data_IF_794980697168
#
_entry.id   IF_794980697168
#
_cell.length_a   1.000
_cell.length_b   1.000
_cell.length_c   1.000
_cell.angle_alpha   90.00
_cell.angle_beta   90.00
_cell.angle_gamma   90.00
#
_symmetry.space_group_name_H-M   'P 1'
#
loop_
_entity.id
_entity.type
_entity.pdbx_description
1 polymer ?
#
# COMPACT_ATOMS: atom_id res chain seq x y z
N UNK A 1 -45.52 -56.95 35.07
CA UNK A 1 -45.40 -56.17 34.33
C UNK A 1 -46.00 -54.46 34.71
N UNK A 2 -45.78 -53.91 35.69
CA UNK A 2 -46.27 -52.72 36.25
C UNK A 2 -45.31 -51.68 36.83
N UNK A 3 -44.38 -51.91 36.44
CA UNK A 3 -43.31 -51.57 37.66
C UNK A 3 -42.31 -50.08 36.38
N UNK A 4 -42.04 -50.21 35.35
CA UNK A 4 -41.32 -49.49 34.20
C UNK A 4 -42.42 -48.46 33.64
N UNK A 5 -43.10 -48.16 33.79
CA UNK A 5 -43.96 -46.81 33.10
C UNK A 5 -43.40 -45.54 33.88
N UNK A 6 -43.37 -45.75 35.33
CA UNK A 6 -43.06 -44.51 36.52
C UNK A 6 -41.16 -44.20 35.82
N UNK A 7 -40.52 -44.98 35.06
CA UNK A 7 -39.10 -44.61 35.45
C UNK A 7 -39.13 -44.02 33.81
N UNK A 8 -40.31 -44.25 32.92
CA UNK A 8 -40.01 -43.84 31.57
C UNK A 8 -40.92 -42.05 31.80
N UNK A 9 -41.60 -41.86 32.65
CA UNK A 9 -42.44 -40.73 32.99
C UNK A 9 -41.07 -39.14 33.89
N UNK A 10 -40.11 -39.61 34.47
CA UNK A 10 -39.26 -39.58 35.21
C UNK A 10 -38.15 -39.03 33.98
N UNK A 11 -37.87 -39.82 33.42
CA UNK A 11 -37.08 -39.34 31.82
C UNK A 11 -37.00 -38.58 30.96
N UNK A 12 -38.49 -38.71 30.52
CA UNK A 12 -39.09 -37.61 29.86
C UNK A 12 -39.17 -36.39 30.13
N UNK A 13 -39.68 -36.31 31.67
CA UNK A 13 -39.66 -34.98 32.30
C UNK A 13 -38.15 -33.79 32.21
N UNK A 14 -37.46 -35.00 32.57
CA UNK A 14 -36.03 -34.54 32.98
C UNK A 14 -35.57 -34.05 31.56
N UNK A 15 -35.47 -34.89 30.33
CA UNK A 15 -35.07 -34.54 29.20
C UNK A 15 -35.57 -33.22 28.43
N UNK A 16 -36.83 -33.18 28.96
CA UNK A 16 -37.79 -32.00 28.34
C UNK A 16 -37.42 -30.58 29.35
N UNK A 17 -36.50 -30.57 30.39
CA UNK A 17 -36.37 -29.54 31.19
C UNK A 17 -35.22 -29.14 31.21
N UNK A 18 -34.20 -30.12 30.67
CA UNK A 18 -32.74 -30.04 30.29
C UNK A 18 -32.81 -29.16 28.84
N UNK A 19 -34.29 -29.68 27.73
CA UNK A 19 -33.93 -28.79 26.29
C UNK A 19 -34.39 -27.47 26.92
N UNK A 20 -35.74 -27.11 27.95
CA UNK A 20 -36.24 -25.61 27.98
C UNK A 20 -34.82 -24.57 28.79
N UNK A 21 -33.67 -25.51 29.60
CA UNK A 21 -32.74 -24.60 29.81
C UNK A 21 -31.72 -24.34 28.67
N UNK A 22 -31.19 -25.15 28.07
CA UNK A 22 -30.68 -24.56 26.63
C UNK A 22 -31.28 -24.05 25.85
N UNK A 23 -32.61 -23.98 25.46
CA UNK A 23 -33.08 -23.10 25.10
C UNK A 23 -32.94 -21.41 25.55
N UNK A 24 -32.93 -21.46 26.96
CA UNK A 24 -32.50 -20.18 27.37
C UNK A 24 -31.60 -19.30 27.35
N UNK A 25 -30.54 -20.11 27.30
CA UNK A 25 -29.28 -19.96 27.18
C UNK A 25 -28.76 -19.12 25.66
N UNK A 26 -29.67 -19.60 24.83
CA UNK A 26 -29.56 -18.68 23.01
C UNK A 26 -30.07 -17.59 23.04
N UNK A 27 -30.61 -16.50 23.52
CA UNK A 27 -31.20 -15.67 23.76
C UNK A 27 -30.18 -14.52 23.87
N UNK A 28 -28.83 -14.76 24.59
CA UNK A 28 -27.69 -13.48 25.12
C UNK A 28 -26.79 -13.14 23.94
N UNK A 29 -26.82 -14.58 22.79
CA UNK A 29 -25.52 -13.84 21.91
C UNK A 29 -26.32 -12.82 21.01
N UNK A 30 -26.05 -11.69 21.56
CA UNK A 30 -25.97 -11.08 20.52
C UNK A 30 -24.92 -11.02 19.24
N UNK A 31 -25.72 -11.24 18.44
CA UNK A 31 -24.60 -11.60 16.88
C UNK A 31 -23.72 -9.75 17.10
N UNK A 32 -22.29 -9.41 17.66
CA UNK A 32 -21.78 -8.77 17.13
C UNK A 32 -22.04 -8.19 16.04
N UNK A 33 -22.53 -7.33 15.55
CA UNK A 33 -23.40 -6.08 14.01
C UNK A 33 -22.12 -6.69 13.46
N UNK A 34 -22.38 -7.39 12.06
CA UNK A 34 -21.04 -7.10 11.51
C UNK A 34 -20.79 -5.64 11.44
N UNK A 35 -19.55 -5.38 11.37
CA UNK A 35 -18.87 -4.27 11.04
C UNK A 35 -19.64 -3.46 9.48
N UNK A 36 -20.32 -2.47 9.23
CA UNK A 36 -20.43 -1.84 8.13
C UNK A 36 -19.00 -1.41 7.31
N UNK A 37 -19.78 -1.27 6.09
CA UNK A 37 -18.65 -0.88 5.24
C UNK A 37 -17.68 0.46 5.69
N UNK A 38 -16.30 0.39 5.29
CA UNK A 38 -15.76 1.53 5.83
C UNK A 38 -14.00 1.20 4.88
N UNK A 39 -13.36 3.09 4.93
CA UNK A 39 -12.41 2.98 4.68
C UNK A 39 -11.51 4.36 5.50
N UNK A 40 -10.63 4.80 5.14
CA UNK A 40 -9.50 5.36 5.96
C UNK A 40 -10.36 7.02 5.68
N UNK A 41 -9.96 7.40 6.66
CA UNK A 41 -10.74 8.71 6.96
C UNK A 41 -10.06 9.61 6.10
N UNK A 42 -8.58 9.44 6.40
CA UNK A 42 -7.49 10.43 5.28
C UNK A 42 -6.64 9.35 4.86
N UNK A 43 -5.92 9.93 3.84
CA UNK A 43 -4.23 9.04 2.83
C UNK A 43 -3.85 10.23 2.65
N UNK A 44 -2.69 9.72 2.52
CA UNK A 44 -1.88 10.32 2.27
C UNK A 44 -1.25 9.31 0.87
N UNK A 45 -0.81 10.01 -0.52
CA UNK A 45 -0.41 9.43 -1.49
C UNK A 45 0.86 9.96 -1.79
N UNK A 46 1.79 9.53 -2.13
CA UNK A 46 3.11 10.29 -2.51
C UNK A 46 2.53 9.79 -4.50
N UNK A 47 3.49 10.61 -4.72
CA UNK A 47 3.94 10.49 -6.58
C UNK A 47 5.19 11.72 -6.74
N UNK A 48 5.70 11.35 -7.64
CA UNK A 48 6.81 11.58 -8.76
C UNK A 48 6.28 12.29 -9.91
N UNK A 49 6.68 13.53 -10.41
CA UNK A 49 6.41 13.89 -11.68
C UNK A 49 7.40 12.96 -12.83
N UNK A 50 7.05 12.97 -13.98
CA UNK A 50 7.59 12.02 -14.73
C UNK A 50 7.36 12.61 -15.94
N UNK A 51 8.92 13.37 -17.05
CA UNK A 51 8.51 13.93 -18.28
C UNK A 51 9.46 12.76 -19.27
N UNK A 52 8.49 12.44 -20.34
CA UNK A 52 9.10 11.78 -21.59
C UNK A 52 8.62 12.16 -22.96
N UNK A 53 9.73 12.06 -23.69
CA UNK A 53 8.64 12.39 -25.09
C UNK A 53 7.71 11.30 -25.64
N UNK A 54 6.59 12.20 -26.33
CA UNK A 54 5.61 10.89 -27.13
C UNK A 54 6.47 10.65 -28.11
N UNK A 55 6.46 8.98 -28.00
CA UNK A 55 7.07 8.20 -29.21
C UNK A 55 6.58 8.93 -30.65
N UNK A 56 5.52 8.90 -30.32
CA UNK A 56 4.41 9.19 -31.96
C UNK A 56 4.26 10.94 -32.16
N UNK A 57 3.98 11.48 -31.36
CA UNK A 57 3.94 12.99 -31.66
C UNK A 57 4.88 13.93 -31.24
N UNK A 58 6.28 13.10 -30.54
CA UNK A 58 7.67 13.67 -30.09
C UNK A 58 6.87 15.11 -29.35
N UNK A 59 5.93 15.18 -28.27
CA UNK A 59 5.72 16.39 -27.92
C UNK A 59 6.33 15.64 -26.24
N UNK A 60 6.84 16.83 -25.50
CA UNK A 60 6.58 16.30 -24.19
C UNK A 60 5.66 15.91 -23.57
N UNK A 61 5.33 14.83 -22.70
CA UNK A 61 4.91 14.14 -22.06
C UNK A 61 4.53 14.23 -20.83
N UNK A 62 3.55 15.18 -19.73
CA UNK A 62 3.94 14.87 -18.62
C UNK A 62 3.03 13.37 -17.24
N UNK A 63 3.92 12.91 -17.08
CA UNK A 63 2.77 11.81 -16.14
C UNK A 63 3.42 11.93 -14.26
N UNK A 64 2.21 11.51 -13.39
CA UNK A 64 2.33 11.33 -12.13
C UNK A 64 2.26 9.66 -11.77
N UNK A 65 3.25 9.60 -11.28
CA UNK A 65 3.66 8.26 -10.80
C UNK A 65 3.30 8.22 -9.21
N UNK A 66 2.14 7.37 -9.09
CA UNK A 66 1.91 7.71 -7.59
C UNK A 66 2.37 6.52 -6.73
N UNK A 67 3.63 6.21 -7.22
CA UNK A 67 4.52 5.68 -6.25
C UNK A 67 3.79 3.95 -5.37
N UNK A 68 2.84 3.71 -6.13
CA UNK A 68 1.97 2.47 -5.52
C UNK A 68 1.14 3.03 -4.08
N UNK A 69 1.14 4.30 -3.73
CA UNK A 69 0.23 4.58 -3.16
C UNK A 69 -1.29 5.12 -2.97
N UNK A 70 -1.68 5.15 -4.51
CA UNK A 70 -2.96 5.72 -4.85
C UNK A 70 -3.71 4.69 -4.69
N UNK A 71 -3.82 4.10 -3.97
CA UNK A 71 -4.71 2.64 -3.75
C UNK A 71 -5.10 2.85 -2.33
N UNK A 72 -6.47 3.26 -2.35
CA UNK A 72 -7.47 3.04 -1.26
C UNK A 72 -8.30 1.83 -0.61
N UNK A 73 -8.01 1.17 0.53
CA UNK A 73 -8.42 -0.13 0.83
C UNK A 73 -10.14 0.29 1.78
N UNK A 74 -11.14 -0.58 1.26
CA UNK A 74 -12.15 -0.70 1.30
C UNK A 74 -12.21 -2.00 2.86
N UNK A 75 -12.72 -1.71 3.44
CA UNK A 75 -12.98 -2.65 4.55
C UNK A 75 -14.43 -3.17 4.74
N UNK A 76 -14.44 -4.10 5.34
CA UNK A 76 -15.72 -5.02 5.76
C UNK A 76 -16.96 -5.11 4.31
N UNK A 77 -16.34 -4.99 3.03
CA UNK A 77 -17.02 -5.23 1.64
C UNK A 77 -17.30 -6.05 1.58
N UNK A 78 -18.74 -6.82 1.38
CA UNK A 78 -19.55 -7.60 0.47
C UNK A 78 -18.92 -7.83 -0.62
N UNK A 79 -19.08 -9.30 -1.20
CA UNK A 79 -18.73 -9.71 -3.10
C UNK A 79 -19.91 -9.14 -3.76
N UNK A 80 -20.69 -8.65 -3.25
CA UNK A 80 -21.95 -8.84 -4.02
C UNK A 80 -22.44 -6.73 -3.86
N UNK A 81 -21.38 -5.89 -2.90
CA UNK A 81 -21.47 -4.56 -3.15
C UNK A 81 -21.17 -3.63 -3.81
N UNK A 82 -22.09 -2.87 -4.35
CA UNK A 82 -22.13 -1.95 -5.72
C UNK A 82 -22.04 -0.88 -4.96
N UNK A 83 -20.66 -0.69 -5.37
CA UNK A 83 -20.00 1.35 -5.22
C UNK A 83 -20.85 2.52 -6.22
N UNK A 84 -21.33 3.22 -5.89
CA UNK A 84 -21.50 4.11 -6.21
C UNK A 84 -21.43 5.94 -6.13
N UNK A 85 -21.67 6.48 -7.15
CA UNK A 85 -21.58 8.32 -6.79
C UNK A 85 -20.19 8.84 -6.42
N UNK A 86 -19.12 7.90 -6.73
CA UNK A 86 -17.80 7.92 -6.66
C UNK A 86 -17.36 9.63 -7.25
N UNK A 87 -16.91 10.06 -6.63
CA UNK A 87 -16.84 11.56 -7.53
C UNK A 87 -15.64 11.91 -6.38
N UNK A 88 -14.42 12.44 -7.24
CA UNK A 88 -13.33 13.68 -6.31
C UNK A 88 -13.89 15.37 -6.32
N UNK A 89 -13.22 15.70 -5.06
CA UNK A 89 -13.84 17.17 -5.60
C UNK A 89 -12.70 17.88 -6.25
N UNK A 90 -11.23 17.28 -6.68
CA UNK A 90 -10.47 17.78 -7.50
C UNK A 90 -10.46 17.23 -8.80
N UNK A 91 -11.15 18.27 -9.84
CA UNK A 91 -10.92 17.66 -11.27
C UNK A 91 -9.78 16.99 -11.99
N UNK A 92 -9.08 17.16 -11.21
CA UNK A 92 -7.17 16.56 -12.02
C UNK A 92 -7.34 15.62 -11.46
N UNK A 93 -8.30 14.55 -10.34
CA UNK A 93 -7.73 13.30 -9.56
C UNK A 93 -8.97 12.77 -10.17
N UNK A 94 -8.86 11.66 -10.95
CA UNK A 94 -9.91 10.66 -11.33
C UNK A 94 -9.69 9.58 -10.06
N UNK A 95 -10.94 8.56 -9.72
CA UNK A 95 -10.77 7.63 -8.73
C UNK A 95 -11.56 6.51 -9.71
N UNK A 96 -11.48 5.30 -9.59
CA UNK A 96 -12.05 4.18 -10.19
C UNK A 96 -12.32 3.05 -8.95
N UNK A 97 -13.33 2.44 -8.87
CA UNK A 97 -14.09 0.99 -7.65
C UNK A 97 -13.89 0.06 -8.19
N UNK A 98 -13.14 -1.07 -7.43
CA UNK A 98 -12.44 -2.14 -7.92
C UNK A 98 -13.18 -2.42 -6.51
N UNK A 99 -14.51 -3.28 -6.67
CA UNK A 99 -15.38 -4.00 -5.41
C UNK A 99 -14.61 -5.80 -5.07
N UNK A 100 -13.93 -5.92 -6.68
CA UNK A 100 -13.23 -7.79 -6.49
C UNK A 100 -12.05 -7.35 -6.01
N UNK A 101 -11.06 -6.20 -5.59
CA UNK A 101 -10.00 -6.13 -4.75
C UNK A 101 -10.01 -5.08 -3.49
N UNK A 102 -11.56 -4.66 -3.66
CA UNK A 102 -11.96 -3.89 -2.21
C UNK A 102 -11.08 -2.54 -2.10
N UNK A 103 -11.21 -2.17 -3.54
CA UNK A 103 -10.33 -0.62 -3.78
C UNK A 103 -11.02 0.16 -4.36
N UNK A 104 -10.29 1.42 -4.13
CA UNK A 104 -10.61 2.27 -5.06
C UNK A 104 -8.84 2.70 -5.56
N UNK A 105 -8.83 2.95 -7.18
CA UNK A 105 -7.69 3.61 -7.54
C UNK A 105 -7.55 4.98 -7.87
N UNK A 106 -6.42 5.46 -7.34
CA UNK A 106 -6.27 6.85 -8.01
C UNK A 106 -5.45 6.98 -9.28
N UNK A 107 -5.94 8.04 -10.15
CA UNK A 107 -5.12 8.33 -11.24
C UNK A 107 -5.27 10.33 -11.06
N UNK A 108 -3.88 11.05 -11.91
CA UNK A 108 -3.94 12.44 -11.82
C UNK A 108 -3.48 12.67 -12.96
N UNK A 109 -3.91 13.78 -13.74
CA UNK A 109 -3.57 14.50 -14.72
C UNK A 109 -2.45 15.83 -14.81
N UNK A 110 -3.06 16.11 -12.97
CA UNK A 110 -1.71 17.23 -12.62
C UNK A 110 -2.11 16.84 -11.18
N UNK A 111 -0.69 17.39 -10.74
CA UNK A 111 -0.47 17.31 -8.91
C UNK A 111 0.47 18.24 -8.95
N UNK A 112 0.20 19.01 -7.87
CA UNK A 112 0.99 19.97 -6.97
C UNK A 112 1.44 19.02 -5.60
N UNK A 113 2.76 19.18 -5.13
CA UNK A 113 3.12 19.21 -3.76
C UNK A 113 2.02 19.62 -3.01
N UNK A 114 1.33 18.85 -2.09
CA UNK A 114 0.39 19.23 -0.80
C UNK A 114 -1.21 19.53 -1.12
N UNK A 115 -1.43 19.20 -2.46
CA UNK A 115 -2.71 19.15 -3.12
C UNK A 115 -3.48 18.48 -2.48
N UNK A 116 -4.84 18.64 -2.23
CA UNK A 116 -5.52 17.77 -1.59
C UNK A 116 -7.17 17.51 -2.61
N UNK A 117 -7.95 15.60 -1.85
CA UNK A 117 -9.08 16.06 -2.61
C UNK A 117 -10.02 15.49 -1.66
N UNK A 118 -10.91 15.48 -1.63
CA UNK A 118 -11.86 14.57 -0.85
C UNK A 118 -12.42 13.83 -1.64
N UNK A 119 -12.62 12.70 -1.56
CA UNK A 119 -13.29 11.00 -2.39
C UNK A 119 -15.05 11.09 -1.69
N UNK A 120 -15.44 10.90 -2.17
CA UNK A 120 -16.84 10.72 -1.74
C UNK A 120 -17.50 9.35 -2.22
N UNK A 121 -18.26 8.44 -2.07
CA UNK A 121 -18.93 7.90 -2.38
C UNK A 121 -20.22 6.99 -1.61
N UNK A 122 -20.76 6.20 -2.06
CA UNK A 122 -22.08 5.41 -1.70
C UNK A 122 -21.88 3.66 -1.80
N UNK A 123 -21.86 3.11 -0.86
CA UNK A 123 -21.62 1.39 -0.76
C UNK A 123 -22.87 0.95 0.08
N UNK A 124 -23.55 0.26 -1.06
CA UNK A 124 -24.51 -0.61 -1.27
C UNK A 124 -24.51 -1.89 -0.60
N UNK A 125 -24.43 -2.52 0.30
CA UNK A 125 -24.67 -3.73 0.70
C UNK A 125 -25.70 -4.27 1.61
N UNK A 126 -26.12 -5.56 1.54
CA UNK A 126 -26.90 -6.37 2.73
C UNK A 126 -28.30 -5.74 2.81
N UNK A 127 -29.20 -4.63 1.42
CA UNK A 127 -30.00 -3.74 1.49
C UNK A 127 -29.51 -2.69 2.17
N UNK A 128 -28.63 -2.23 2.83
CA UNK A 128 -28.12 -0.98 3.68
C UNK A 128 -27.10 0.07 2.70
N UNK A 129 -27.43 1.31 2.76
CA UNK A 129 -26.46 2.11 1.99
C UNK A 129 -26.00 2.83 3.25
N UNK A 130 -24.23 3.10 3.27
CA UNK A 130 -23.31 3.80 3.31
C UNK A 130 -22.89 4.90 2.48
N UNK A 131 -22.61 5.73 3.36
CA UNK A 131 -21.81 7.07 2.08
C UNK A 131 -20.38 7.74 3.17
N UNK A 132 -19.53 7.35 2.70
CA UNK A 132 -18.13 6.85 3.18
C UNK A 132 -17.29 8.06 2.41
N UNK A 133 -16.40 9.10 3.45
CA UNK A 133 -15.33 9.68 2.54
C UNK A 133 -14.14 9.49 3.04
N UNK A 134 -12.85 10.38 2.00
CA UNK A 134 -11.72 10.00 2.49
C UNK A 134 -11.05 11.21 2.19
N UNK A 135 -10.35 12.05 3.22
CA UNK A 135 -9.65 13.26 2.38
C UNK A 135 -8.01 12.59 2.33
N UNK A 136 -7.59 12.83 0.57
CA UNK A 136 -6.13 12.71 0.23
C UNK A 136 -5.18 13.94 0.12
N UNK A 137 -4.29 13.83 0.43
CA UNK A 137 -3.08 14.51 0.32
C UNK A 137 -2.10 14.12 -0.46
N UNK A 138 -1.63 14.95 -1.58
CA UNK A 138 -0.61 14.54 -2.58
C UNK A 138 0.62 14.92 -2.13
N UNK A 139 1.62 14.00 -2.30
CA UNK A 139 3.35 14.31 -1.81
C UNK A 139 3.85 13.96 -2.55
N UNK A 140 5.23 14.65 -2.78
CA UNK A 140 6.65 14.44 -3.13
C UNK A 140 7.53 14.09 -2.46
N UNK A 141 7.42 13.82 -1.06
CA UNK A 141 8.21 13.90 0.18
C UNK A 141 8.62 11.80 0.57
N UNK A 142 8.44 10.99 -0.32
CA UNK A 142 8.20 9.67 -0.53
C UNK A 142 9.54 9.52 0.70
N UNK A 143 10.85 9.77 0.32
CA UNK A 143 12.25 9.26 0.69
C UNK A 143 11.75 10.38 2.48
N UNK A 144 12.23 9.76 3.05
CA UNK A 144 12.24 10.46 4.35
C UNK A 144 13.66 10.72 4.92
N UNK A 145 14.54 9.88 4.14
CA UNK A 145 15.97 10.11 4.32
C UNK A 145 16.73 9.41 3.29
N UNK A 146 17.58 9.75 2.86
CA UNK A 146 18.96 8.62 1.89
C UNK A 146 20.09 9.72 1.67
N UNK A 147 21.20 9.13 2.76
CA UNK A 147 22.62 9.10 2.54
C UNK A 147 23.38 8.22 2.01
N UNK A 148 24.51 8.58 1.28
CA UNK A 148 25.43 7.85 1.46
C UNK A 148 26.43 8.68 1.19
N UNK A 149 27.04 7.78 2.74
CA UNK A 149 28.06 8.67 3.48
C UNK A 149 27.92 9.76 4.00
N UNK A 150 28.56 11.01 3.72
CA UNK A 150 27.88 12.51 4.29
C UNK A 150 27.21 13.09 2.87
N UNK A 151 26.91 12.64 1.62
CA UNK A 151 25.59 12.94 0.98
C UNK A 151 24.70 12.64 1.12
N UNK A 152 23.94 13.76 1.55
CA UNK A 152 22.22 13.62 1.81
C UNK A 152 21.72 13.60 -0.23
N UNK A 153 21.23 12.57 -0.06
CA UNK A 153 20.75 12.36 -1.54
C UNK A 153 18.91 12.26 -1.32
N UNK A 154 18.41 13.22 -0.48
CA UNK A 154 16.75 12.67 0.07
C UNK A 154 16.02 13.98 -0.94
N UNK A 155 16.16 14.84 -1.40
CA UNK A 155 15.93 15.85 -1.63
C UNK A 155 16.06 14.86 -3.57
N UNK A 156 17.19 15.02 -3.74
CA UNK A 156 17.54 14.68 -5.01
C UNK A 156 16.70 13.34 -5.69
N UNK A 157 16.41 11.91 -4.71
CA UNK A 157 16.10 10.74 -5.33
C UNK A 157 14.32 11.44 -5.17
N UNK A 158 13.51 12.25 -4.39
CA UNK A 158 12.16 12.12 -4.20
C UNK A 158 12.06 13.33 -5.82
N UNK A 159 13.30 13.70 -6.05
CA UNK A 159 12.91 14.73 -7.91
C UNK A 159 13.29 13.69 -8.96
N UNK A 160 13.99 12.52 -8.49
CA UNK A 160 14.03 11.62 -9.90
C UNK A 160 13.27 10.32 -9.89
N UNK A 161 13.02 10.32 -11.54
CA UNK A 161 11.89 9.80 -11.58
C UNK A 161 12.24 8.04 -11.41
N UNK A 162 12.52 7.59 -10.23
CA UNK A 162 13.33 6.20 -9.80
C UNK A 162 14.77 6.21 -9.98
N UNK A 163 15.51 6.83 -10.98
CA UNK A 163 16.69 7.02 -11.10
C UNK A 163 17.84 8.20 -10.63
N UNK A 164 18.82 7.83 -10.14
CA UNK A 164 19.88 9.14 -10.09
C UNK A 164 21.48 8.87 -10.14
N UNK A 165 21.66 9.81 -10.83
CA UNK A 165 23.46 9.44 -10.78
C UNK A 165 24.23 10.76 -10.03
N UNK A 166 24.66 10.13 -9.17
CA UNK A 166 25.82 10.84 -7.83
C UNK A 166 27.39 10.67 -8.15
N UNK A 167 28.11 11.44 -8.03
CA UNK A 167 29.97 11.64 -8.32
C UNK A 167 29.90 11.51 -6.76
N UNK A 168 30.92 10.98 -6.08
CA UNK A 168 31.46 10.76 -5.18
C UNK A 168 33.35 11.03 -4.82
N UNK A 169 33.73 10.93 -4.16
CA UNK A 169 35.10 10.65 -3.95
C UNK A 169 35.43 9.67 -2.78
N UNK A 170 34.20 9.29 -1.82
CA UNK A 170 34.86 8.49 -1.33
C UNK A 170 34.86 7.15 -0.92
N UNK A 171 35.55 6.52 -0.98
CA UNK A 171 36.07 5.04 -0.92
C UNK A 171 35.21 4.11 -0.23
N UNK A 172 34.54 4.62 0.51
CA UNK A 172 33.45 4.01 1.78
C UNK A 172 32.06 4.92 1.74
N UNK A 173 31.18 4.23 1.83
CA UNK A 173 29.83 5.54 2.09
C UNK A 173 29.03 4.42 3.13
N UNK A 174 28.44 4.58 3.93
CA UNK A 174 27.26 4.21 4.83
C UNK A 174 26.25 4.69 3.88
N UNK A 175 25.38 3.18 3.88
CA UNK A 175 23.90 3.62 3.16
C UNK A 175 23.03 3.45 4.02
N UNK A 176 22.12 4.84 3.66
CA UNK A 176 20.90 5.16 5.18
C UNK A 176 19.52 5.42 4.62
N UNK A 177 18.27 4.63 4.13
CA UNK A 177 17.30 5.01 3.87
C UNK A 177 16.44 5.05 4.94
N UNK A 178 15.34 6.13 4.68
CA UNK A 178 13.97 5.97 5.70
C UNK A 178 12.94 6.07 4.53
N UNK A 179 11.78 5.35 4.86
CA UNK A 179 10.54 5.79 4.12
C UNK A 179 9.40 6.27 5.30
N UNK A 180 8.28 6.50 4.78
CA UNK A 180 7.56 6.91 5.25
C UNK A 180 6.75 5.94 5.91
N UNK A 181 5.74 6.18 7.30
CA UNK A 181 5.35 5.10 7.97
C UNK A 181 4.56 4.12 7.12
N UNK A 182 4.11 2.87 7.17
CA UNK A 182 3.50 2.02 6.19
C UNK A 182 4.31 1.29 5.09
N UNK A 183 5.91 1.79 4.84
CA UNK A 183 6.40 1.20 3.88
C UNK A 183 7.52 0.62 4.53
N UNK A 184 8.42 -0.31 3.89
CA UNK A 184 9.43 -1.21 4.32
C UNK A 184 10.51 -1.44 3.17
N UNK A 185 11.58 -1.22 3.66
CA UNK A 185 12.36 -1.79 2.43
C UNK A 185 12.78 -3.21 2.55
N UNK A 186 12.24 -4.17 1.24
CA UNK A 186 12.47 -5.15 0.96
C UNK A 186 14.20 -5.69 0.77
N UNK A 187 15.27 -4.94 -0.08
CA UNK A 187 16.41 -5.17 -0.54
C UNK A 187 16.76 -3.90 -0.96
N UNK A 188 17.99 -3.98 -0.39
CA UNK A 188 18.89 -3.08 -0.80
C UNK A 188 20.19 -4.18 -2.00
N UNK A 189 20.59 -4.03 -2.86
CA UNK A 189 21.51 -4.77 -3.38
C UNK A 189 22.26 -3.45 -4.52
N UNK A 190 23.60 -4.17 -4.73
CA UNK A 190 24.33 -3.49 -5.25
C UNK A 190 25.28 -4.65 -6.69
N UNK A 191 25.78 -3.79 -7.49
CA UNK A 191 26.79 -3.86 -8.59
C UNK A 191 27.84 -3.22 -8.76
N UNK A 192 29.25 -3.69 -9.42
CA UNK A 192 30.00 -2.57 -9.89
C UNK A 192 30.19 -2.72 -11.62
N UNK A 193 29.00 -3.31 -12.12
CA UNK A 193 29.32 -3.34 -13.84
C UNK A 193 28.30 -1.96 -14.11
N UNK A 194 27.62 -1.57 -13.60
CA UNK A 194 27.21 -0.21 -14.27
C UNK A 194 25.62 -0.54 -15.10
N UNK A 195 25.30 -1.69 -14.47
CA UNK A 195 24.34 -2.22 -15.40
C UNK A 195 23.07 -2.30 -14.51
N UNK A 196 21.92 -1.90 -14.96
CA UNK A 196 20.50 -1.53 -13.89
C UNK A 196 19.30 -2.52 -14.43
N UNK A 197 19.57 -3.59 -15.12
CA UNK A 197 18.81 -4.77 -15.13
C UNK A 197 19.61 -5.80 -15.82
N UNK A 198 18.50 -6.99 -15.77
CA UNK A 198 19.17 -8.02 -16.26
C UNK A 198 19.75 -8.98 -14.97
N UNK A 199 20.36 -9.95 -15.99
CA UNK A 199 20.66 -11.18 -14.58
C UNK A 199 21.90 -10.72 -13.96
N UNK A 200 22.98 -9.48 -14.05
CA UNK A 200 23.50 -9.00 -13.35
C UNK A 200 22.89 -9.03 -11.69
N UNK A 201 21.47 -8.76 -11.76
CA UNK A 201 20.58 -8.70 -10.52
C UNK A 201 20.77 -9.90 -9.85
N UNK A 202 20.66 -11.02 -10.54
CA UNK A 202 20.68 -12.45 -9.59
C UNK A 202 21.75 -12.91 -9.14
N UNK A 203 23.15 -11.90 -9.24
CA UNK A 203 24.29 -12.13 -8.50
C UNK A 203 24.60 -11.06 -7.85
N UNK A 204 23.66 -9.90 -7.94
CA UNK A 204 23.95 -8.73 -7.11
C UNK A 204 24.22 -9.15 -5.47
N UNK A 205 25.67 -8.33 -4.88
CA UNK A 205 25.20 -8.24 -3.51
C UNK A 205 24.20 -7.68 -2.86
N UNK A 206 24.24 -8.52 -1.56
CA UNK A 206 23.36 -7.69 -0.33
C UNK A 206 24.05 -6.49 0.45
N UNK A 207 23.00 -5.37 0.72
CA UNK A 207 23.41 -4.54 1.55
C UNK A 207 22.60 -4.23 2.71
N UNK A 208 23.07 -4.67 4.11
CA UNK A 208 21.89 -3.79 5.07
C UNK A 208 21.65 -2.18 5.13
N UNK A 209 20.67 -1.92 5.74
CA UNK A 209 20.23 -0.59 5.37
C UNK A 209 21.49 0.00 6.87
N UNK A 210 21.79 0.89 6.66
CA UNK A 210 22.82 1.36 7.78
C UNK A 210 24.39 0.41 7.24
N UNK A 211 24.33 -0.23 6.55
CA UNK A 211 25.76 -0.97 6.27
C UNK A 211 26.81 -0.28 5.23
N UNK A 212 27.75 -0.81 5.28
CA UNK A 212 28.93 0.07 4.28
C UNK A 212 29.35 -0.26 3.02
N UNK A 213 28.70 0.54 1.97
CA UNK A 213 29.59 0.04 0.94
C UNK A 213 31.01 0.77 -0.03
N UNK A 214 31.70 -0.41 -0.21
CA UNK A 214 33.01 -0.58 -1.21
C UNK A 214 32.34 0.77 -2.43
N UNK A 215 32.72 1.96 -2.83
CA UNK A 215 32.09 2.96 -3.63
C UNK A 215 33.83 2.58 -4.65
N UNK A 216 33.27 1.94 -5.89
CA UNK A 216 34.13 2.02 -7.16
C UNK A 216 33.30 2.43 -8.17
N UNK A 217 34.39 2.93 -9.44
CA UNK A 217 33.48 2.95 -11.18
C UNK A 217 32.37 2.41 -11.14
N UNK A 218 31.18 3.11 -11.31
CA UNK A 218 30.30 1.95 -11.62
C UNK A 218 29.93 1.54 -10.82
N UNK A 219 30.19 1.80 -9.78
CA UNK A 219 28.60 1.27 -9.00
C UNK A 219 27.20 1.93 -8.90
N UNK A 220 26.71 0.78 -9.15
CA UNK A 220 24.75 0.63 -9.15
C UNK A 220 24.46 0.02 -7.89
N UNK A 221 23.60 1.14 -6.90
CA UNK A 221 22.32 0.64 -5.92
C UNK A 221 21.42 0.67 -6.35
N UNK A 222 20.60 -0.47 -6.13
CA UNK A 222 19.47 -0.59 -6.23
C UNK A 222 18.45 -1.07 -4.96
N UNK A 223 17.23 -0.10 -4.93
CA UNK A 223 16.73 -0.06 -3.58
C UNK A 223 15.23 -0.74 -3.71
N UNK A 224 14.95 -1.69 -3.23
CA UNK A 224 13.33 -2.36 -3.39
C UNK A 224 12.80 -1.72 -2.30
N UNK A 225 11.82 -1.37 -2.55
CA UNK A 225 10.58 -0.79 -1.53
C UNK A 225 9.37 -1.73 -1.46
N UNK A 226 8.57 -2.04 -0.58
CA UNK A 226 6.73 -2.48 -0.91
C UNK A 226 6.39 -1.66 0.37
N UNK A 227 4.49 -1.71 0.41
CA UNK A 227 3.84 -1.42 1.66
C UNK A 227 4.14 -2.56 2.89
N UNK A 228 3.91 -2.08 3.55
CA UNK A 228 4.37 -3.05 4.86
C UNK A 228 2.86 -3.96 5.01
N UNK A 229 1.84 -3.94 4.73
CA UNK A 229 0.53 -5.04 5.06
C UNK A 229 -0.10 -4.89 2.82
N UNK A 230 -1.26 -5.65 2.88
CA UNK A 230 -1.40 -5.76 1.47
C UNK A 230 -0.50 -6.63 0.34
N UNK A 231 -0.63 -7.41 -0.38
CA UNK A 231 0.20 -8.27 -1.34
C UNK A 231 0.20 -7.24 -2.52
N UNK A 232 2.07 -6.64 -2.91
CA UNK A 232 2.19 -5.99 -3.78
C UNK A 232 2.87 -7.22 -5.16
N UNK A 233 2.05 -7.01 -6.48
CA UNK A 233 2.49 -8.29 -7.56
C UNK A 233 3.97 -8.08 -7.29
N UNK A 234 4.60 -6.70 -7.71
CA UNK A 234 5.62 -6.33 -7.61
C UNK A 234 6.56 -5.13 -7.08
N UNK A 235 7.74 -5.39 -6.70
CA UNK A 235 8.24 -4.13 -5.51
C UNK A 235 8.79 -3.04 -6.44
N UNK A 236 8.58 -1.96 -5.84
CA UNK A 236 9.28 -0.59 -6.46
C UNK A 236 10.44 -0.29 -5.78
N UNK A 237 11.05 0.62 -7.08
CA UNK A 237 12.46 0.55 -7.21
C UNK A 237 12.99 1.83 -6.87
N UNK A 238 14.22 1.87 -6.21
CA UNK A 238 14.81 3.16 -6.67
C UNK A 238 16.56 3.00 -6.98
N UNK A 239 16.71 3.49 -8.21
CA UNK A 239 18.52 3.04 -8.40
C UNK A 239 18.88 3.96 -8.54
N UNK A 240 20.45 4.26 -7.92
CA UNK A 240 21.33 4.86 -7.91
C UNK A 240 22.71 5.07 -8.01
N UNK A 241 22.89 5.47 -9.55
CA UNK A 241 24.28 5.08 -9.96
C UNK A 241 25.42 6.14 -9.50
N UNK A 242 26.46 5.53 -9.42
CA UNK A 242 27.57 6.34 -8.50
C UNK A 242 28.70 5.76 -9.10
N UNK A 243 29.33 7.31 -9.58
CA UNK A 243 30.65 7.38 -10.18
C UNK A 243 31.32 7.41 -9.01
N UNK A 244 32.25 6.56 -8.44
CA UNK A 244 33.62 6.71 -7.91
C UNK A 244 34.69 7.17 -8.54
N UNK A 245 35.45 7.99 -7.49
CA UNK A 245 36.84 8.52 -8.23
C UNK A 245 38.04 6.71 -8.57
#
# INVERSE_FOLDING_TARGET
MKNNWKKYRIFTAFLLSLLFLAGWNLSGVKAAAAAGPSCAKTKTVYFQKQTFPDPVSQKVITSYDLLGTGELDLKHLSGKAVISNLKSSNRHIQAVADVLYKKIYLSADSLKNGEKTVLSFTVKQNGKSCRLTCKVTFRTDFIKKAKLGNLDLTRKLNRSAGALRVKTAQKKAKVTIALPTGYKIVSIRYNYKGQEAGPVWKKAKKLKNGGILSVKKNTVLLIEYAPKTGKTLYNRSYIIRINGK
#
